data_IF_556189667571
#
_entry.id   IF_556189667571
#
_cell.length_a   1.000
_cell.length_b   1.000
_cell.length_c   1.000
_cell.angle_alpha   90.00
_cell.angle_beta   90.00
_cell.angle_gamma   90.00
#
_symmetry.space_group_name_H-M   'P 1'
#
loop_
_entity.id
_entity.type
_entity.pdbx_description
1 polymer ?
#
# COMPACT_ATOMS: atom_id res chain seq x y z
N UNK A 1 26.97 9.83 10.67
CA UNK A 1 25.29 9.32 10.86
C UNK A 1 24.77 9.75 9.80
N UNK A 2 24.03 8.79 8.60
CA UNK A 2 23.75 8.72 7.36
C UNK A 2 22.06 9.87 8.12
N UNK A 3 21.58 10.82 7.77
CA UNK A 3 20.33 11.68 7.90
C UNK A 3 19.17 11.19 7.41
N UNK A 4 18.47 10.21 8.35
CA UNK A 4 17.14 9.14 8.50
C UNK A 4 16.10 9.90 8.24
N UNK A 5 16.28 11.51 7.95
CA UNK A 5 15.23 12.72 8.00
C UNK A 5 14.65 12.56 6.56
N UNK A 6 13.56 11.96 5.96
CA UNK A 6 12.84 12.19 5.02
C UNK A 6 13.13 11.56 3.90
N UNK A 7 13.08 10.27 3.81
CA UNK A 7 13.55 9.57 2.57
C UNK A 7 12.28 9.90 1.47
N UNK A 8 11.24 10.49 1.71
CA UNK A 8 9.74 10.34 1.03
C UNK A 8 9.48 11.62 0.65
N UNK A 9 9.73 13.00 0.07
CA UNK A 9 9.37 14.14 -0.87
C UNK A 9 9.14 13.68 -2.17
N UNK A 10 7.94 13.00 -2.63
CA UNK A 10 7.19 12.85 -3.13
C UNK A 10 7.72 13.83 -4.25
N UNK A 11 8.31 13.95 -5.22
CA UNK A 11 8.11 14.81 -6.95
C UNK A 11 6.38 15.44 -7.15
N UNK A 12 6.13 16.64 -7.65
CA UNK A 12 5.09 16.94 -8.03
C UNK A 12 4.55 15.94 -8.97
N UNK A 13 5.11 15.09 -9.91
CA UNK A 13 4.54 14.36 -10.85
C UNK A 13 3.75 12.97 -9.94
N UNK A 14 4.67 12.48 -8.88
CA UNK A 14 3.97 11.55 -7.92
C UNK A 14 3.22 11.69 -7.37
N UNK A 15 3.15 13.01 -6.73
CA UNK A 15 1.97 13.17 -6.10
C UNK A 15 0.52 13.71 -6.80
N UNK A 16 0.81 13.96 -8.14
CA UNK A 16 -0.21 14.06 -8.78
C UNK A 16 -1.23 12.18 -9.46
N UNK A 17 0.35 11.45 -9.53
CA UNK A 17 -0.12 9.77 -9.52
C UNK A 17 -0.95 10.04 -8.45
N UNK A 18 -0.03 9.89 -6.94
CA UNK A 18 -0.71 9.49 -5.93
C UNK A 18 -1.97 9.97 -5.90
N UNK A 19 -2.59 11.22 -6.48
CA UNK A 19 -3.67 11.50 -6.13
C UNK A 19 -4.90 11.06 -7.06
N UNK A 20 -4.38 10.90 -8.63
CA UNK A 20 -4.99 9.82 -9.40
C UNK A 20 -5.48 8.33 -9.05
N UNK A 21 -4.40 7.59 -8.25
CA UNK A 21 -4.89 6.32 -7.50
C UNK A 21 -5.90 6.71 -6.35
N UNK A 22 -5.69 7.14 -5.55
CA UNK A 22 -6.44 7.57 -4.36
C UNK A 22 -7.89 8.34 -4.89
N UNK A 23 -8.14 9.02 -5.71
CA UNK A 23 -9.34 9.10 -6.56
C UNK A 23 -9.62 8.29 -7.18
N UNK A 24 -9.05 7.19 -8.10
CA UNK A 24 -9.38 5.51 -8.57
C UNK A 24 -9.90 4.85 -7.31
N UNK A 25 -9.54 4.89 -6.19
CA UNK A 25 -9.62 4.32 -5.20
C UNK A 25 -10.73 4.38 -3.83
N UNK A 26 -11.21 5.88 -4.39
CA UNK A 26 -12.39 6.45 -3.36
C UNK A 26 -13.55 6.50 -4.32
N UNK A 27 -13.25 6.57 -5.62
CA UNK A 27 -14.10 6.11 -7.03
C UNK A 27 -14.95 4.76 -6.73
N UNK A 28 -13.84 3.88 -6.84
CA UNK A 28 -14.33 2.24 -6.57
C UNK A 28 -15.25 1.64 -5.27
N UNK A 29 -14.44 2.56 -4.46
CA UNK A 29 -15.27 2.18 -3.05
C UNK A 29 -16.31 2.78 -2.46
N UNK A 30 -16.60 4.00 -3.71
CA UNK A 30 -17.94 4.65 -3.45
C UNK A 30 -19.33 3.97 -4.62
N UNK A 31 -18.56 3.66 -5.69
CA UNK A 31 -19.42 2.48 -6.42
C UNK A 31 -19.88 1.54 -5.54
N UNK A 32 -19.02 0.78 -4.86
CA UNK A 32 -19.14 -0.21 -4.35
C UNK A 32 -20.26 -0.10 -2.78
N UNK A 33 -20.02 1.28 -2.46
CA UNK A 33 -21.08 1.99 -1.37
C UNK A 33 -22.49 1.78 -1.92
N UNK A 34 -22.44 2.09 -3.04
CA UNK A 34 -23.90 2.41 -4.25
C UNK A 34 -24.28 0.72 -4.11
N UNK A 35 -23.91 -0.16 -4.15
CA UNK A 35 -23.94 -1.71 -4.70
C UNK A 35 -24.60 -2.16 -3.25
N UNK A 36 -23.87 -1.56 -2.35
CA UNK A 36 -24.03 -2.44 -0.65
C UNK A 36 -25.60 -1.31 -0.22
N UNK A 37 -25.72 -0.09 -0.41
CA UNK A 37 -26.56 0.05 -0.16
C UNK A 37 -27.98 -0.51 -0.67
N UNK A 38 -27.79 -1.09 -2.04
CA UNK A 38 -29.36 -1.66 -2.52
C UNK A 38 -29.43 -3.07 -2.18
N UNK A 39 -28.41 -3.52 -1.43
CA UNK A 39 -28.41 -5.52 -1.09
C UNK A 39 -28.43 -4.73 1.20
N UNK A 40 -28.81 -6.13 1.20
CA UNK A 40 -28.63 -6.33 2.57
C UNK A 40 -27.24 -6.01 3.09
N UNK A 41 -26.38 -5.31 4.03
CA UNK A 41 -25.00 -5.22 4.52
C UNK A 41 -24.67 -6.48 4.84
N UNK A 42 -24.82 -6.83 5.60
CA UNK A 42 -24.52 -8.52 5.96
C UNK A 42 -24.07 -9.61 5.31
N UNK A 43 -24.58 -9.96 4.19
CA UNK A 43 -24.76 -10.37 3.38
C UNK A 43 -23.17 -10.04 2.24
N UNK A 44 -23.06 -8.69 2.46
CA UNK A 44 -22.15 -8.44 1.60
C UNK A 44 -20.85 -8.12 2.20
N UNK A 45 -20.81 -7.94 3.41
CA UNK A 45 -19.51 -7.55 4.38
C UNK A 45 -18.76 -8.78 3.62
N UNK A 46 -18.47 -9.94 3.68
CA UNK A 46 -17.50 -11.07 3.94
C UNK A 46 -16.83 -10.35 2.13
N UNK A 47 -17.61 -10.42 1.12
CA UNK A 47 -17.06 -10.25 -0.29
C UNK A 47 -16.28 -8.51 -0.17
N UNK A 48 -16.67 -8.16 0.78
CA UNK A 48 -16.13 -6.60 0.94
C UNK A 48 -14.90 -6.53 1.51
N UNK A 49 -14.60 -7.48 2.92
CA UNK A 49 -13.83 -8.00 3.05
C UNK A 49 -12.36 -8.74 2.58
N UNK A 50 -12.64 -9.37 1.64
CA UNK A 50 -11.70 -10.08 0.55
C UNK A 50 -11.67 -9.06 -0.16
N UNK A 51 -12.45 -8.13 -0.60
CA UNK A 51 -11.94 -6.92 -2.13
C UNK A 51 -10.73 -6.40 -1.47
N UNK A 52 -11.32 -5.62 -0.31
CA UNK A 52 -10.20 -5.34 1.17
C UNK A 52 -8.66 -5.81 0.64
N UNK A 53 -8.81 -7.15 1.61
CA UNK A 53 -7.72 -8.24 1.20
C UNK A 53 -6.70 -8.14 -0.19
N UNK A 54 -7.88 -8.37 -1.10
CA UNK A 54 -6.98 -7.95 -2.49
C UNK A 54 -6.44 -6.72 -2.69
N UNK A 55 -7.11 -5.75 -2.31
CA UNK A 55 -6.91 -4.19 -2.56
C UNK A 55 -5.11 -4.04 -1.66
N UNK A 56 -5.14 -4.12 -0.73
CA UNK A 56 -3.90 -4.02 0.32
C UNK A 56 -3.11 -5.08 -0.40
N UNK A 57 -2.89 -6.29 -0.90
CA UNK A 57 -1.88 -7.06 -1.28
C UNK A 57 -1.42 -6.75 -2.68
N UNK A 58 -2.55 -5.98 -3.58
CA UNK A 58 -1.92 -5.77 -4.69
C UNK A 58 -1.10 -4.20 -4.35
N UNK A 59 -1.63 -3.42 -3.04
CA UNK A 59 -1.27 -2.22 -3.01
C UNK A 59 0.15 -2.08 -2.21
N UNK A 60 0.36 -3.30 -1.60
CA UNK A 60 1.60 -3.36 -1.33
C UNK A 60 2.36 -3.80 -2.06
N UNK A 61 2.26 -4.61 -3.04
CA UNK A 61 3.31 -5.25 -4.19
C UNK A 61 3.22 -4.03 -4.84
N UNK A 62 2.53 -3.21 -5.30
CA UNK A 62 2.60 -2.15 -6.10
C UNK A 62 4.01 -1.23 -5.04
N UNK A 63 3.74 -0.60 -4.33
CA UNK A 63 4.46 0.01 -3.24
C UNK A 63 5.71 -0.54 -3.16
N UNK A 64 5.75 -1.54 -3.02
CA UNK A 64 7.10 -2.02 -3.14
C UNK A 64 8.29 -2.29 -4.42
N UNK A 65 7.30 -2.59 -4.99
CA UNK A 65 8.42 -2.35 -6.42
C UNK A 65 8.94 -0.19 -6.78
N UNK A 66 7.67 0.52 -6.06
CA UNK A 66 7.99 1.71 -6.61
C UNK A 66 8.69 2.22 -5.25
N UNK A 67 9.14 1.52 -4.52
CA UNK A 67 10.03 2.01 -3.03
C UNK A 67 11.00 1.65 -3.61
N UNK A 68 11.56 0.34 -4.29
CA UNK A 68 13.00 0.09 -4.31
C UNK A 68 13.25 0.67 -6.11
N UNK A 69 12.49 1.15 -6.75
CA UNK A 69 12.51 1.37 -8.02
C UNK A 69 13.29 2.88 -8.01
N UNK A 70 12.41 3.69 -6.28
CA UNK A 70 12.86 5.37 -6.07
C UNK A 70 14.41 5.08 -5.38
N UNK A 71 14.64 3.83 -4.55
CA UNK A 71 16.00 4.01 -4.30
C UNK A 71 17.22 3.94 -5.48
N UNK A 72 16.59 2.57 -6.60
CA UNK A 72 17.16 2.44 -7.13
C UNK A 72 17.47 3.63 -8.48
N UNK A 73 16.81 4.33 -8.57
CA UNK A 73 17.04 5.69 -9.60
C UNK A 73 17.97 6.55 -8.91
N UNK A 74 18.02 6.45 -7.17
CA UNK A 74 18.87 8.01 -6.36
C UNK A 74 20.32 7.25 -6.06
N UNK A 75 20.28 6.03 -6.53
CA UNK A 75 21.71 5.95 -5.88
C UNK A 75 22.43 4.75 -6.59
N UNK A 76 21.53 3.67 -7.75
CA UNK A 76 22.12 3.56 -8.41
C UNK A 76 21.22 3.16 -9.93
N UNK A 77 20.98 4.04 -11.10
CA UNK A 77 20.14 5.04 -12.12
C UNK A 77 20.83 2.92 -12.88
N UNK A 78 19.37 2.60 -13.96
CA UNK A 78 19.30 1.45 -14.29
C UNK A 78 19.65 0.15 -13.62
N UNK A 79 19.16 0.06 -12.39
CA UNK A 79 18.73 -1.04 -11.49
C UNK A 79 17.97 -2.09 -12.10
N UNK A 80 17.62 -3.22 -12.18
CA UNK A 80 16.22 -3.69 -12.74
C UNK A 80 15.41 -4.09 -11.06
N UNK A 81 14.59 -4.14 -10.99
CA UNK A 81 13.11 -5.00 -10.49
C UNK A 81 13.34 -6.09 -9.83
N UNK A 82 13.85 -6.51 -9.36
CA UNK A 82 13.59 -8.13 -9.28
C UNK A 82 13.56 -8.63 -8.21
N UNK A 83 11.62 -9.15 -7.99
CA UNK A 83 10.98 -9.95 -7.46
C UNK A 83 11.25 -11.50 -6.94
N UNK A 84 12.05 -11.29 -5.85
CA UNK A 84 13.00 -12.63 -5.08
C UNK A 84 11.86 -12.93 -4.40
N UNK A 85 12.32 -14.80 -4.02
CA UNK A 85 11.49 -15.29 -3.68
C UNK A 85 11.35 -14.93 -1.70
N UNK A 86 12.24 -14.56 -1.49
CA UNK A 86 11.72 -13.90 -0.14
C UNK A 86 11.71 -12.21 -0.05
N UNK A 87 11.49 -11.63 -1.37
CA UNK A 87 10.66 -10.31 -1.26
C UNK A 87 9.25 -11.14 -1.07
N UNK A 88 9.08 -11.80 -2.17
CA UNK A 88 7.30 -11.97 -2.49
C UNK A 88 6.77 -12.41 -0.92
N UNK A 89 7.80 -13.38 -0.36
CA UNK A 89 7.21 -13.67 0.96
C UNK A 89 7.22 -12.64 2.31
N UNK A 90 7.53 -11.91 1.99
CA UNK A 90 7.72 -10.52 3.07
C UNK A 90 7.07 -9.76 2.18
N UNK A 91 6.20 -9.39 1.12
CA UNK A 91 5.49 -8.81 0.59
C UNK A 91 4.10 -9.32 1.39
N UNK A 92 3.81 -10.51 1.03
CA UNK A 92 2.69 -11.66 1.54
C UNK A 92 2.48 -11.22 3.11
N UNK A 93 3.43 -11.59 4.35
CA UNK A 93 3.30 -11.50 5.70
C UNK A 93 2.99 -9.94 5.73
N UNK A 94 3.58 -9.00 5.44
CA UNK A 94 2.56 -7.44 5.28
C UNK A 94 1.48 -7.20 4.92
N UNK A 95 1.66 -7.79 3.84
CA UNK A 95 -0.52 -7.89 3.37
C UNK A 95 -1.27 -8.43 3.99
N UNK A 96 -0.91 -9.50 4.51
CA UNK A 96 -1.77 -10.35 5.87
C UNK A 96 -1.85 -9.23 7.35
N UNK A 97 -0.44 -9.03 7.16
CA UNK A 97 -0.71 -7.92 8.32
C UNK A 97 -0.98 -6.34 8.17
N UNK A 98 -1.27 -6.19 7.21
CA UNK A 98 -1.90 -4.95 6.84
C UNK A 98 -3.63 -5.25 6.93
N UNK A 99 -3.95 -6.16 6.17
CA UNK A 99 -5.29 -6.73 6.24
C UNK A 99 -5.93 -6.54 7.21
N UNK A 100 -5.03 -7.52 8.16
CA UNK A 100 -5.55 -8.10 9.47
C UNK A 100 -6.16 -7.26 10.37
N UNK A 101 -4.58 -6.30 10.15
CA UNK A 101 -5.32 -4.55 11.06
C UNK A 101 -5.96 -4.24 10.67
N UNK A 102 -6.46 -3.89 9.48
CA UNK A 102 -7.53 -3.22 8.75
C UNK A 102 -9.06 -3.71 9.16
N UNK A 103 -9.19 -5.23 9.20
CA UNK A 103 -10.27 -5.78 9.78
C UNK A 103 -10.42 -5.67 10.83
N UNK A 104 -9.22 -5.24 11.77
CA UNK A 104 -9.58 -4.94 13.03
C UNK A 104 -10.30 -3.09 13.21
N UNK A 105 -9.47 -2.54 12.98
CA UNK A 105 -9.98 -1.30 12.30
C UNK A 105 -11.38 -1.06 11.96
N UNK A 106 -11.56 -1.95 10.85
CA UNK A 106 -13.35 -1.57 10.36
C UNK A 106 -13.94 -2.21 11.14
N UNK A 107 -14.18 -3.45 12.07
CA UNK A 107 -14.74 -3.66 13.21
C UNK A 107 -15.16 -3.19 14.27
N UNK A 108 -14.10 -2.20 14.58
CA UNK A 108 -14.22 -0.93 15.23
C UNK A 108 -15.12 -0.09 15.18
N UNK A 109 -14.78 0.63 13.76
CA UNK A 109 -15.44 1.88 13.12
C UNK A 109 -17.00 1.33 12.90
N UNK A 110 -17.15 0.35 12.50
CA UNK A 110 -18.61 -0.16 12.19
C UNK A 110 -19.17 -0.50 13.45
N UNK A 111 -18.40 -1.23 14.62
CA UNK A 111 -19.52 -1.39 15.79
C UNK A 111 -20.07 0.20 16.61
N UNK A 112 -19.39 1.14 16.17
CA UNK A 112 -20.10 2.14 16.19
C UNK A 112 -20.73 3.29 15.73
N UNK A 113 -21.08 2.51 14.73
CA UNK A 113 -22.23 3.08 13.27
C UNK A 113 -23.46 2.71 13.96
N UNK A 114 -24.68 4.07 14.10
CA UNK A 114 -26.00 3.94 14.32
C UNK A 114 -26.75 3.65 13.47
N UNK A 115 -26.60 3.50 12.17
CA UNK A 115 -27.28 3.25 11.22
C UNK A 115 -26.47 2.64 9.82
N UNK A 116 -27.23 2.39 8.51
CA UNK A 116 -26.74 1.85 7.41
C UNK A 116 -25.87 2.66 6.79
N UNK A 117 -26.14 3.73 6.60
CA UNK A 117 -25.35 4.63 6.08
C UNK A 117 -24.16 5.30 6.69
N UNK A 118 -24.20 5.21 8.03
CA UNK A 118 -23.52 5.50 9.14
C UNK A 118 -22.23 3.90 8.81
N UNK A 119 -22.95 2.81 8.69
CA UNK A 119 -21.81 1.76 8.61
C UNK A 119 -21.36 1.81 7.24
N UNK A 120 -22.11 2.30 6.22
CA UNK A 120 -21.07 2.51 4.62
C UNK A 120 -20.14 3.29 4.99
N UNK A 121 -20.07 3.92 5.71
CA UNK A 121 -18.93 5.73 5.88
C UNK A 121 -17.94 5.05 6.53
N UNK A 122 -18.23 4.54 8.03
CA UNK A 122 -17.48 4.45 8.53
C UNK A 122 -16.69 2.96 7.64
N UNK A 123 -16.86 2.10 7.22
CA UNK A 123 -16.39 0.94 6.76
C UNK A 123 -15.81 1.72 5.21
N UNK A 124 -16.15 2.62 5.07
CA UNK A 124 -14.72 3.47 3.68
C UNK A 124 -13.98 3.92 4.43
N UNK A 125 -14.32 4.78 5.39
CA UNK A 125 -12.52 5.45 6.48
C UNK A 125 -11.98 4.36 6.20
N UNK A 126 -12.32 3.45 6.98
CA UNK A 126 -11.53 2.22 7.75
C UNK A 126 -10.66 1.77 6.50
N UNK A 127 -11.20 1.30 5.36
CA UNK A 127 -10.79 0.69 4.22
C UNK A 127 -9.75 1.68 3.73
N UNK A 128 -10.05 2.77 3.33
CA UNK A 128 -9.14 3.75 3.13
C UNK A 128 -7.88 4.16 3.79
N UNK A 129 -7.88 4.12 5.06
CA UNK A 129 -7.19 3.73 6.24
C UNK A 129 -6.10 3.02 5.91
N UNK A 130 -6.75 1.76 5.99
CA UNK A 130 -5.89 0.51 5.12
C UNK A 130 -5.06 0.37 4.56
N UNK A 131 -5.59 1.01 3.17
CA UNK A 131 -5.47 1.45 2.18
C UNK A 131 -3.82 2.03 2.15
N UNK A 132 -3.87 2.70 2.69
CA UNK A 132 -2.89 4.34 2.93
C UNK A 132 -1.88 3.67 3.02
N UNK A 133 -2.15 2.92 5.13
CA UNK A 133 -0.83 2.31 5.72
C UNK A 133 -0.14 1.17 5.09
N UNK A 134 -0.70 0.59 4.40
CA UNK A 134 -0.61 -0.66 3.05
C UNK A 134 0.65 -0.11 2.04
N UNK A 135 0.12 1.15 1.57
CA UNK A 135 0.59 1.90 1.00
C UNK A 135 2.53 2.58 1.35
N UNK A 136 2.20 2.49 2.67
CA UNK A 136 3.46 3.52 3.26
C UNK A 136 4.15 2.15 3.89
N UNK A 137 4.02 1.03 4.16
CA UNK A 137 4.61 -0.17 4.70
C UNK A 137 5.24 -0.21 3.38
N UNK A 138 4.63 -0.52 2.16
CA UNK A 138 5.24 -1.10 1.06
C UNK A 138 6.25 -0.11 0.86
N UNK A 139 6.05 1.47 0.44
CA UNK A 139 7.12 1.76 0.05
C UNK A 139 8.47 1.54 1.20
N UNK A 140 8.25 1.97 2.26
CA UNK A 140 9.14 1.51 3.25
C UNK A 140 10.28 0.16 2.90
N UNK A 141 9.23 -0.88 2.39
CA UNK A 141 9.78 -2.41 2.70
C UNK A 141 10.63 -2.22 1.48
N UNK A 142 10.26 -1.49 0.13
CA UNK A 142 10.93 -1.89 -1.07
C UNK A 142 11.94 -0.81 -1.09
N UNK A 143 11.87 0.35 -0.25
CA UNK A 143 13.14 1.10 -0.08
C UNK A 143 13.91 0.19 0.70
N UNK A 144 14.21 -0.40 2.14
CA UNK A 144 14.82 -1.26 2.74
C UNK A 144 15.35 -2.11 2.09
N UNK A 145 14.36 -3.16 1.49
CA UNK A 145 14.97 -3.92 0.27
C UNK A 145 16.34 -3.93 -0.70
N UNK A 146 16.06 -2.66 -1.21
CA UNK A 146 16.50 -2.49 -2.43
C UNK A 146 18.17 -1.47 -1.92
N UNK A 147 18.21 -1.08 -0.19
CA UNK A 147 19.06 -0.92 0.20
C UNK A 147 20.08 -1.79 0.17
N UNK A 148 19.47 -2.86 1.13
CA UNK A 148 20.49 -4.35 1.24
C UNK A 148 20.68 -4.57 0.01
N UNK A 149 20.23 -4.82 -1.30
CA UNK A 149 20.23 -5.51 -2.24
C UNK A 149 21.62 -4.38 -3.37
N UNK A 150 21.69 -3.60 -3.13
CA UNK A 150 22.20 -2.78 -4.20
C UNK A 150 23.16 -1.79 -3.67
N UNK A 151 23.84 -2.18 -2.21
CA UNK A 151 25.30 -1.93 -1.62
C UNK A 151 26.04 -3.09 -2.09
N UNK A 152 27.16 -3.40 -2.66
CA UNK A 152 28.31 -4.02 -2.47
C UNK A 152 28.55 -3.69 -4.04
N UNK A 153 28.68 -2.49 -4.89
CA UNK A 153 29.91 -2.14 -5.82
C UNK A 153 30.66 -1.04 -5.64
N UNK A 154 31.61 -0.91 -4.72
CA UNK A 154 32.73 -0.01 -5.15
C UNK A 154 32.82 0.16 -6.39
N UNK A 155 32.71 1.32 -6.94
CA UNK A 155 32.72 1.75 -8.34
C UNK A 155 34.63 0.66 -9.21
N UNK A 156 34.32 0.14 -10.18
CA UNK A 156 35.18 -0.59 -10.78
C UNK A 156 36.25 0.44 -10.72
N UNK A 157 37.33 0.26 -9.91
CA UNK A 157 38.79 1.30 -10.08
C UNK A 157 38.87 1.21 -11.54
N UNK A 158 38.97 2.46 -12.19
CA UNK A 158 39.29 2.58 -13.50
C UNK A 158 40.91 2.25 -13.69
N UNK A 159 41.55 1.56 -13.42
CA UNK A 159 43.20 1.24 -13.31
C UNK A 159 43.22 1.96 -14.82
N UNK A 160 44.10 3.25 -14.46
CA UNK A 160 44.84 3.70 -16.15
C UNK A 160 46.21 3.05 -15.39
#
# INVERSE_FOLDING_TARGET
MKALNHPFELTSEQKKQRARYDFAVVGLLFIFLLIVSATDIEAVMPVVEAALGIAVGFTLRRGTQRGWMHYAEKYQPGATYTFTKTLKLGVLWRALAAWFGGCVVLELLTSMASGSLALGFEFFVGAYITINAAHAIALRFGWKSADSMLTNVTPATASV
#
